data_IF_387885340802
#
_entry.id   IF_387885340802
#
_cell.length_a   1.000
_cell.length_b   1.000
_cell.length_c   1.000
_cell.angle_alpha   90.00
_cell.angle_beta   90.00
_cell.angle_gamma   90.00
#
_symmetry.space_group_name_H-M   'P 1'
#
loop_
_entity.id
_entity.type
_entity.pdbx_description
1 polymer ?
#
# COMPACT_ATOMS: atom_id res chain seq x y z
N UNK A 1 -2.39 -7.42 16.33
CA UNK A 1 -1.23 -7.74 15.08
C UNK A 1 -1.12 -6.19 14.33
N UNK A 2 0.13 -6.13 14.37
CA UNK A 2 0.72 -4.65 14.11
C UNK A 2 0.76 -4.60 12.45
N UNK A 3 -0.24 -3.36 12.05
CA UNK A 3 0.03 -3.24 10.45
C UNK A 3 0.95 -1.96 10.30
N UNK A 4 1.74 -2.06 9.37
CA UNK A 4 2.78 -1.15 8.98
C UNK A 4 2.98 -0.77 7.91
N UNK A 5 2.55 0.75 6.92
CA UNK A 5 2.63 1.38 5.70
C UNK A 5 3.74 1.35 4.95
N UNK A 6 4.45 1.23 4.29
CA UNK A 6 6.08 0.90 4.30
C UNK A 6 5.89 2.32 3.15
N UNK A 7 4.64 2.20 1.65
CA UNK A 7 4.68 2.74 0.57
C UNK A 7 3.35 2.46 0.62
N UNK A 8 2.82 3.68 -0.07
CA UNK A 8 1.25 4.34 -0.17
C UNK A 8 1.00 5.03 -1.56
N UNK A 9 1.85 5.52 -2.22
CA UNK A 9 1.69 5.34 -3.44
C UNK A 9 1.22 4.64 -4.72
N UNK A 10 0.67 4.99 -5.50
CA UNK A 10 0.62 4.05 -7.13
C UNK A 10 1.42 4.49 -8.16
N UNK A 11 1.85 3.76 -8.93
CA UNK A 11 2.12 3.49 -10.30
C UNK A 11 3.52 4.19 -10.62
N UNK A 12 4.17 5.09 -10.10
CA UNK A 12 5.63 5.11 -9.53
C UNK A 12 5.84 5.82 -7.99
N UNK A 13 6.84 5.78 -7.24
CA UNK A 13 7.60 6.54 -6.19
C UNK A 13 7.44 8.06 -6.78
N UNK A 14 7.14 8.90 -5.73
CA UNK A 14 7.00 10.09 -5.55
C UNK A 14 7.12 10.67 -4.52
N UNK A 15 8.45 11.69 -4.57
CA UNK A 15 8.86 12.30 -3.50
C UNK A 15 7.86 13.78 -3.74
N UNK A 16 8.15 14.39 -2.57
CA UNK A 16 8.00 15.89 -2.34
C UNK A 16 8.40 16.75 -3.29
N UNK A 17 7.92 17.41 -4.40
CA UNK A 17 8.49 18.68 -4.62
C UNK A 17 8.99 19.43 -3.53
N UNK A 18 10.14 20.34 -4.67
CA UNK A 18 10.83 21.45 -4.22
C UNK A 18 9.50 22.91 -3.03
N UNK A 19 8.96 22.49 -4.39
CA UNK A 19 7.15 23.82 -3.64
C UNK A 19 6.50 23.07 -2.56
N UNK A 20 6.02 21.69 -2.82
CA UNK A 20 5.78 21.02 -1.37
C UNK A 20 6.21 20.85 -0.01
N UNK A 21 7.49 20.48 -0.24
CA UNK A 21 8.57 21.04 1.08
C UNK A 21 8.36 22.24 1.47
N UNK A 22 8.26 23.24 0.52
CA UNK A 22 8.12 24.63 1.03
C UNK A 22 6.82 24.87 1.62
N UNK A 23 6.05 24.72 0.81
CA UNK A 23 4.80 25.19 1.34
C UNK A 23 4.59 24.47 2.90
N UNK A 24 5.10 23.16 2.99
CA UNK A 24 4.82 22.19 4.10
C UNK A 24 6.03 23.22 5.50
N UNK A 25 6.57 23.95 5.17
CA UNK A 25 7.54 24.05 6.03
C UNK A 25 7.17 25.83 6.48
N UNK A 26 6.61 26.62 5.61
CA UNK A 26 5.23 27.85 5.43
C UNK A 26 4.42 27.20 6.36
N UNK A 27 3.75 26.67 6.24
CA UNK A 27 2.61 26.12 7.50
C UNK A 27 2.78 25.62 8.48
N UNK A 28 3.88 25.09 8.41
CA UNK A 28 4.32 24.58 10.26
C UNK A 28 5.07 26.11 10.69
N UNK A 29 5.88 27.01 9.96
CA UNK A 29 6.15 28.09 10.69
C UNK A 29 5.07 29.23 10.47
N UNK A 30 4.13 29.22 9.81
CA UNK A 30 2.94 30.50 10.54
C UNK A 30 2.39 29.67 11.88
N UNK A 31 2.02 28.00 11.73
CA UNK A 31 1.50 27.58 13.11
C UNK A 31 2.34 28.17 14.41
N UNK A 32 3.15 27.72 14.38
CA UNK A 32 4.37 28.15 15.65
C UNK A 32 4.23 29.55 16.05
N UNK A 33 4.34 30.91 14.50
CA UNK A 33 4.28 32.61 14.62
C UNK A 33 2.98 32.11 15.39
N UNK A 34 1.78 31.50 15.26
CA UNK A 34 0.58 31.49 15.69
C UNK A 34 -0.08 31.88 17.08
N UNK A 35 0.70 30.57 17.37
CA UNK A 35 0.72 29.92 18.43
C UNK A 35 1.72 31.09 19.57
N UNK A 36 2.58 31.55 19.06
CA UNK A 36 3.47 32.78 19.98
C UNK A 36 2.48 34.05 19.85
N UNK A 37 2.15 34.67 19.02
CA UNK A 37 1.61 35.49 18.54
C UNK A 37 0.07 35.50 19.38
N UNK A 38 -0.37 34.60 19.45
CA UNK A 38 -1.84 34.51 20.47
C UNK A 38 -1.30 34.58 21.75
N UNK A 39 0.11 34.62 22.30
CA UNK A 39 0.38 34.58 23.64
C UNK A 39 1.18 35.85 24.13
N UNK A 40 1.51 36.55 22.92
CA UNK A 40 2.72 37.44 23.42
C UNK A 40 1.45 39.00 24.25
N UNK A 41 0.25 39.24 24.13
CA UNK A 41 -0.52 40.31 24.63
C UNK A 41 -1.28 39.39 25.39
N UNK A 42 -1.28 38.70 26.53
CA UNK A 42 -1.45 38.34 27.41
C UNK A 42 -0.32 37.91 28.57
N UNK A 43 -0.99 38.63 29.90
CA UNK A 43 0.37 38.58 30.99
C UNK A 43 0.95 37.24 31.31
N UNK A 44 -0.31 36.20 31.28
CA UNK A 44 0.47 34.86 31.70
C UNK A 44 0.72 34.28 30.19
N UNK A 45 0.31 34.48 28.98
CA UNK A 45 1.46 33.98 27.92
C UNK A 45 2.51 34.60 27.98
N UNK A 46 2.87 35.83 28.09
CA UNK A 46 4.28 36.04 28.55
C UNK A 46 4.98 35.61 29.21
N UNK A 47 4.08 35.22 30.51
CA UNK A 47 5.00 34.11 31.37
C UNK A 47 5.17 32.80 30.60
N UNK A 48 4.67 31.98 29.92
CA UNK A 48 4.89 31.03 29.60
C UNK A 48 5.84 30.50 28.38
N UNK A 49 5.55 31.55 27.57
CA UNK A 49 6.20 31.85 26.22
C UNK A 49 8.14 32.05 27.18
N UNK A 50 7.82 33.09 28.12
CA UNK A 50 9.49 33.22 28.65
C UNK A 50 10.30 31.87 29.76
N UNK A 51 9.07 31.04 30.01
CA UNK A 51 9.64 29.67 30.60
C UNK A 51 9.72 28.62 29.18
N UNK A 52 9.35 28.58 28.40
CA UNK A 52 9.50 27.88 27.05
C UNK A 52 10.62 28.21 26.23
N UNK A 53 11.05 29.38 26.62
CA UNK A 53 12.24 30.05 25.95
C UNK A 53 13.67 29.79 26.41
N UNK A 54 13.13 29.49 27.79
CA UNK A 54 14.57 28.87 28.51
C UNK A 54 14.91 28.03 28.41
N UNK A 55 14.20 26.69 27.67
CA UNK A 55 14.84 25.50 27.01
C UNK A 55 15.46 25.84 26.20
N UNK A 56 16.35 24.74 25.27
CA UNK A 56 17.02 24.52 24.27
C UNK A 56 16.28 24.86 23.03
N UNK A 57 17.13 24.84 21.70
CA UNK A 57 15.43 24.96 20.48
C UNK A 57 14.80 23.55 20.16
N UNK A 58 15.44 22.36 20.74
CA UNK A 58 14.93 21.34 20.66
C UNK A 58 13.40 21.24 21.38
N UNK A 59 13.98 21.77 22.63
CA UNK A 59 12.54 21.70 24.14
C UNK A 59 11.36 22.41 23.80
N UNK A 60 12.26 23.84 23.07
CA UNK A 60 10.93 24.90 22.98
C UNK A 60 10.38 23.97 21.25
N UNK A 61 10.56 23.75 20.42
CA UNK A 61 10.07 22.86 19.11
C UNK A 61 9.46 21.88 20.03
N UNK A 62 9.65 21.40 20.40
CA UNK A 62 8.96 20.09 20.75
C UNK A 62 7.89 20.22 21.82
N UNK A 63 7.93 21.67 22.68
CA UNK A 63 6.47 21.91 23.17
C UNK A 63 5.83 23.02 22.62
N UNK A 64 5.93 24.01 21.52
CA UNK A 64 4.88 24.77 20.52
C UNK A 64 3.57 23.27 20.05
N UNK A 65 2.87 23.50 20.60
CA UNK A 65 1.62 22.73 19.95
C UNK A 65 1.39 22.86 18.43
N UNK A 66 2.86 23.09 17.60
CA UNK A 66 2.02 22.92 16.31
C UNK A 66 1.21 21.84 15.50
N UNK A 67 0.11 22.05 14.37
CA UNK A 67 -0.25 20.90 13.86
C UNK A 67 0.43 20.84 12.37
N UNK A 68 1.46 20.11 12.71
CA UNK A 68 2.32 19.53 10.93
C UNK A 68 1.04 19.36 10.25
N UNK A 69 1.61 19.78 8.58
CA UNK A 69 0.42 19.29 7.78
C UNK A 69 1.14 17.76 7.63
N UNK A 70 0.42 17.07 6.77
CA UNK A 70 -0.02 15.52 7.13
C UNK A 70 1.47 15.44 5.65
N UNK A 71 2.21 14.84 6.00
CA UNK A 71 3.59 13.69 4.69
C UNK A 71 2.88 12.50 4.19
N UNK A 72 2.40 12.86 3.22
CA UNK A 72 1.98 11.01 3.05
C UNK A 72 2.91 10.35 2.36
N UNK A 73 4.26 10.61 2.19
CA UNK A 73 4.92 9.91 1.58
C UNK A 73 5.19 10.03 0.33
N UNK A 74 6.01 9.39 -0.39
CA UNK A 74 6.41 8.68 -2.07
C UNK A 74 7.12 7.34 -2.53
N UNK A 75 6.70 6.68 -1.33
CA UNK A 75 6.88 5.20 -1.51
C UNK A 75 6.17 4.44 -2.01
N UNK A 76 6.12 3.18 -3.29
CA UNK A 76 5.77 2.50 -3.53
C UNK A 76 4.75 1.59 -3.05
N UNK A 77 3.56 0.75 -3.09
CA UNK A 77 2.80 -0.33 -2.33
C UNK A 77 3.67 -1.14 -1.28
N UNK A 78 4.31 -1.26 -0.09
CA UNK A 78 4.09 -2.19 0.78
C UNK A 78 3.87 -2.11 1.65
N UNK A 79 3.20 -3.37 2.58
CA UNK A 79 2.79 -3.09 3.56
C UNK A 79 3.15 -4.49 4.39
N UNK A 80 3.46 -4.15 5.79
CA UNK A 80 3.67 -5.05 7.10
C UNK A 80 3.38 -5.46 7.81
N UNK A 81 2.88 -6.63 8.04
CA UNK A 81 2.41 -7.02 9.16
C UNK A 81 3.07 -7.79 10.02
N UNK A 82 3.24 -7.71 11.42
CA UNK A 82 3.43 -8.33 12.28
C UNK A 82 3.00 -8.66 13.41
N UNK A 83 2.53 -10.12 13.22
CA UNK A 83 1.77 -10.82 14.25
C UNK A 83 2.08 -11.15 15.73
N UNK A 84 1.20 -11.49 16.61
CA UNK A 84 1.54 -11.55 18.07
C UNK A 84 2.38 -12.84 18.41
N UNK A 85 2.86 -13.47 17.47
CA UNK A 85 3.94 -14.43 17.17
C UNK A 85 5.18 -14.15 16.94
N UNK A 86 5.11 -12.76 16.00
CA UNK A 86 6.28 -12.59 16.08
C UNK A 86 6.41 -13.11 14.24
N UNK A 87 5.57 -13.53 13.41
CA UNK A 87 5.39 -13.35 11.75
C UNK A 87 5.79 -12.43 10.84
N UNK A 88 6.36 -12.14 10.59
CA UNK A 88 6.16 -11.18 9.33
C UNK A 88 5.68 -11.42 8.19
N UNK A 89 4.85 -10.59 7.52
CA UNK A 89 3.87 -10.79 5.87
C UNK A 89 3.95 -9.71 5.55
N UNK A 90 4.58 -9.83 4.22
CA UNK A 90 4.66 -8.02 3.28
C UNK A 90 3.48 -8.19 2.53
N UNK A 91 2.42 -7.49 2.01
CA UNK A 91 1.60 -7.49 1.24
C UNK A 91 2.21 -6.50 0.07
N UNK A 92 2.48 -7.07 -1.20
CA UNK A 92 3.90 -6.25 -2.08
C UNK A 92 5.42 -5.85 -1.53
N UNK A 93 5.60 -5.92 -2.89
CA UNK A 93 7.49 -5.58 -2.57
C UNK A 93 7.64 -4.06 -3.79
N UNK A 94 7.21 -3.33 -3.34
CA UNK A 94 7.28 -1.87 -4.28
C UNK A 94 8.38 -1.29 -3.36
N UNK A 95 8.66 0.26 -3.70
CA UNK A 95 9.84 0.82 -3.29
C UNK A 95 9.55 0.70 -2.03
N UNK A 96 8.86 1.12 -1.48
CA UNK A 96 8.75 0.94 0.32
C UNK A 96 9.62 -0.43 0.92
N UNK A 97 9.51 -1.42 0.43
CA UNK A 97 10.17 -2.63 0.70
C UNK A 97 11.49 -2.39 1.29
N UNK A 98 11.90 -1.10 0.66
CA UNK A 98 13.83 -0.70 1.30
C UNK A 98 12.99 -0.25 2.36
N UNK A 99 12.61 0.61 3.12
CA UNK A 99 12.51 1.25 4.68
C UNK A 99 12.10 -0.13 5.15
N UNK A 100 10.91 -0.87 4.90
CA UNK A 100 10.44 -2.08 5.12
C UNK A 100 11.59 -3.19 5.92
N UNK A 101 12.70 -3.40 5.04
CA UNK A 101 13.60 -4.36 4.91
C UNK A 101 14.86 -3.93 6.11
N UNK A 102 14.94 -2.60 6.22
CA UNK A 102 15.84 -1.56 7.39
C UNK A 102 15.09 -2.03 8.48
N UNK A 103 13.81 -1.48 8.72
CA UNK A 103 13.35 -1.97 10.05
C UNK A 103 13.26 -3.54 10.67
N UNK A 104 13.05 -4.70 9.72
CA UNK A 104 13.19 -5.57 10.07
C UNK A 104 14.19 -6.36 10.68
N UNK A 105 15.22 -5.46 9.77
CA UNK A 105 16.46 -6.20 10.03
C UNK A 105 17.13 -5.52 11.55
N UNK A 106 16.82 -4.28 11.64
CA UNK A 106 16.84 -3.20 12.91
C UNK A 106 16.30 -4.22 14.23
N UNK A 107 15.40 -4.60 14.02
CA UNK A 107 14.43 -5.80 14.84
C UNK A 107 15.12 -7.00 14.90
N UNK A 108 16.10 -7.56 14.02
CA UNK A 108 16.41 -8.86 14.32
C UNK A 108 17.26 -8.83 15.10
N UNK A 109 18.12 -7.83 15.53
CA UNK A 109 19.44 -7.37 16.13
C UNK A 109 19.20 -7.91 17.82
N UNK A 110 17.58 -8.09 17.99
CA UNK A 110 16.91 -9.03 19.29
C UNK A 110 16.76 -9.96 19.35
N UNK A 111 16.20 -10.65 18.45
CA UNK A 111 15.44 -11.67 17.88
C UNK A 111 15.57 -12.10 16.45
N UNK A 112 15.33 -13.54 16.63
CA UNK A 112 15.74 -14.28 15.49
C UNK A 112 14.68 -14.05 14.05
N UNK A 113 14.56 -13.76 13.41
CA UNK A 113 14.03 -13.57 11.90
C UNK A 113 14.50 -14.84 10.98
N UNK A 114 13.95 -15.81 10.91
CA UNK A 114 14.10 -16.61 10.04
C UNK A 114 13.50 -16.88 8.64
N UNK A 115 12.36 -16.61 8.61
CA UNK A 115 11.45 -16.64 7.76
C UNK A 115 10.41 -15.36 7.58
N UNK A 116 9.84 -14.71 6.62
CA UNK A 116 9.60 -13.86 5.82
C UNK A 116 8.53 -14.61 4.84
N UNK A 117 7.07 -13.95 4.74
CA UNK A 117 6.05 -14.22 4.31
C UNK A 117 5.46 -13.18 3.09
N UNK A 118 6.06 -12.96 1.74
CA UNK A 118 5.89 -12.05 1.10
C UNK A 118 4.58 -13.01 0.14
N UNK A 119 3.44 -11.74 -0.03
CA UNK A 119 2.13 -11.84 -0.36
C UNK A 119 1.77 -10.45 -1.70
N UNK A 120 2.65 -11.34 -2.87
CA UNK A 120 2.51 -10.30 -3.84
C UNK A 120 0.99 -10.38 -5.07
N UNK A 121 0.39 -9.41 -5.18
CA UNK A 121 -0.86 -9.00 -5.94
C UNK A 121 -0.72 -9.16 -7.28
N UNK A 122 0.36 -8.41 -8.20
CA UNK A 122 0.52 -8.65 -9.34
C UNK A 122 2.10 -8.55 -9.63
N UNK A 123 2.05 -8.06 -10.84
CA UNK A 123 3.74 -7.79 -11.91
C UNK A 123 3.70 -6.72 -11.78
N UNK A 124 3.75 -5.89 -11.74
CA UNK A 124 3.58 -4.36 -11.93
C UNK A 124 4.92 -3.45 -11.83
N UNK A 125 5.60 -2.93 -11.93
CA UNK A 125 6.85 -2.56 -11.40
C UNK A 125 7.03 -1.66 -9.93
N UNK A 126 5.39 -1.23 -9.37
CA UNK A 126 5.46 -0.09 -8.15
C UNK A 126 5.15 -1.45 -7.41
N UNK A 127 4.72 -2.41 -7.18
CA UNK A 127 4.95 -3.54 -6.66
C UNK A 127 5.47 -4.31 -6.18
N UNK A 128 6.83 -4.22 -7.07
CA UNK A 128 8.14 -5.53 -6.63
C UNK A 128 9.36 -4.76 -7.03
N UNK A 129 9.64 -3.45 -7.25
CA UNK A 129 10.58 -2.68 -7.56
C UNK A 129 11.48 -2.61 -6.48
N UNK A 130 10.90 -2.60 -5.14
CA UNK A 130 11.83 -2.86 -3.97
C UNK A 130 12.85 -4.06 -3.71
N UNK A 131 12.69 -5.39 -4.22
CA UNK A 131 13.37 -5.98 -4.12
C UNK A 131 14.96 -6.13 -4.26
N UNK A 132 15.61 -5.39 -5.24
CA UNK A 132 16.91 -5.14 -5.22
C UNK A 132 17.69 -4.39 -4.36
N UNK A 133 16.80 -3.61 -3.43
CA UNK A 133 17.08 -2.48 -2.44
C UNK A 133 16.51 -2.80 -1.04
N UNK A 134 15.95 -3.90 -0.97
CA UNK A 134 15.63 -4.67 0.45
C UNK A 134 16.93 -5.47 0.88
N UNK A 135 17.46 -4.87 2.39
CA UNK A 135 18.78 -5.12 2.93
C UNK A 135 18.68 -7.09 3.65
N UNK A 136 16.89 -7.04 3.31
CA UNK A 136 16.42 -8.70 4.00
C UNK A 136 17.29 -9.95 2.81
N UNK A 137 17.23 -9.52 1.71
CA UNK A 137 17.37 -10.42 0.80
C UNK A 137 19.20 -10.52 0.94
N UNK A 138 20.11 -9.74 1.97
CA UNK A 138 21.69 -9.96 1.96
C UNK A 138 21.73 -10.16 2.99
N UNK A 139 20.57 -10.85 3.69
CA UNK A 139 20.85 -10.62 5.36
C UNK A 139 22.03 -12.25 5.68
N UNK A 140 23.17 -11.68 6.47
CA UNK A 140 23.59 -12.55 7.34
C UNK A 140 23.45 -13.01 8.97
N UNK A 141 22.71 -14.05 9.28
CA UNK A 141 22.60 -15.48 8.71
C UNK A 141 21.56 -15.03 7.47
N UNK A 142 20.86 -16.35 6.55
CA UNK A 142 20.20 -15.95 5.28
C UNK A 142 18.87 -16.05 5.91
N UNK A 143 18.06 -15.23 5.01
CA UNK A 143 16.31 -14.99 5.84
C UNK A 143 15.49 -16.32 4.72
N UNK A 144 15.07 -16.98 5.07
CA UNK A 144 14.08 -17.45 3.85
C UNK A 144 13.11 -16.66 3.82
N UNK A 145 12.67 -16.38 2.34
CA UNK A 145 11.14 -15.62 2.05
C UNK A 145 10.40 -16.50 1.20
N UNK A 146 9.46 -16.60 1.73
CA UNK A 146 8.33 -17.34 0.78
C UNK A 146 6.85 -16.21 0.17
N UNK A 147 7.55 -16.57 -1.24
CA UNK A 147 6.65 -15.71 -1.89
C UNK A 147 5.76 -16.77 -2.41
N UNK A 148 4.33 -15.75 -2.10
CA UNK A 148 2.80 -15.96 -2.74
C UNK A 148 2.41 -15.32 -3.75
N UNK A 149 1.64 -15.24 -4.56
CA UNK A 149 1.04 -14.37 -5.89
C UNK A 149 0.67 -14.80 -7.10
N UNK A 150 0.30 -14.16 -7.73
CA UNK A 150 -0.48 -14.58 -8.99
C UNK A 150 0.51 -15.17 -10.30
N UNK A 151 0.43 -15.75 -11.13
CA UNK A 151 1.60 -16.28 -12.20
C UNK A 151 2.13 -15.25 -12.52
N UNK A 152 2.01 -13.82 -13.14
CA UNK A 152 2.19 -12.77 -13.35
C UNK A 152 3.16 -12.58 -12.92
N UNK A 153 2.99 -12.16 -11.16
CA UNK A 153 3.94 -11.38 -9.89
C UNK A 153 5.55 -12.22 -9.85
N UNK A 154 5.03 -13.93 -9.70
CA UNK A 154 6.37 -14.88 -9.61
C UNK A 154 6.78 -14.54 -10.99
N UNK A 155 6.58 -14.81 -11.80
CA UNK A 155 7.00 -14.61 -13.50
C UNK A 155 8.11 -13.50 -13.48
N UNK A 156 7.30 -12.02 -12.85
CA UNK A 156 8.26 -11.04 -13.10
C UNK A 156 9.45 -10.50 -12.32
N UNK A 157 9.15 -11.55 -11.03
CA UNK A 157 10.29 -11.42 -10.05
C UNK A 157 11.43 -12.60 -10.78
N UNK A 158 10.89 -13.49 -11.53
CA UNK A 158 12.27 -14.61 -11.70
C UNK A 158 12.68 -14.20 -13.12
N UNK A 159 11.93 -13.68 -13.96
CA UNK A 159 12.67 -13.01 -15.05
C UNK A 159 13.54 -12.07 -14.32
N UNK A 160 13.27 -11.28 -13.80
CA UNK A 160 14.45 -9.79 -13.55
C UNK A 160 15.67 -10.43 -12.55
N UNK A 161 15.51 -11.24 -11.69
CA UNK A 161 16.03 -11.49 -10.83
C UNK A 161 16.74 -13.17 -10.71
N UNK A 162 16.02 -14.08 -11.40
CA UNK A 162 16.16 -15.21 -11.61
C UNK A 162 16.54 -16.12 -10.33
N UNK A 163 15.31 -15.30 -9.68
CA UNK A 163 14.79 -16.06 -7.94
C UNK A 163 14.59 -17.47 -7.41
N UNK A 164 14.22 -17.83 -8.22
CA UNK A 164 13.14 -19.15 -8.18
C UNK A 164 14.17 -20.33 -9.22
N UNK A 165 13.89 -19.61 -10.52
CA UNK A 165 14.77 -20.87 -11.25
C UNK A 165 16.32 -20.77 -11.18
N UNK A 166 17.04 -19.92 -10.63
CA UNK A 166 18.31 -19.92 -9.94
C UNK A 166 19.28 -19.01 -12.31
N UNK A 167 18.29 -19.29 -12.45
CA UNK A 167 19.06 -18.91 -14.39
C UNK A 167 19.20 -17.25 -14.43
N UNK A 168 19.97 -16.62 -14.94
CA UNK A 168 19.89 -15.62 -15.59
C UNK A 168 19.70 -15.32 -16.88
N UNK A 169 18.42 -14.95 -17.12
CA UNK A 169 18.46 -14.67 -18.24
C UNK A 169 19.06 -13.95 -18.84
N UNK A 170 19.98 -13.94 -19.75
CA UNK A 170 21.11 -13.56 -20.53
C UNK A 170 20.48 -12.83 -22.07
N UNK A 171 19.70 -11.46 -21.31
CA UNK A 171 18.84 -10.70 -21.53
C UNK A 171 20.72 -9.67 -21.73
N UNK A 172 20.94 -9.84 -22.34
CA UNK A 172 22.22 -8.66 -22.91
C UNK A 172 21.79 -7.15 -23.02
N UNK A 173 20.78 -6.85 -23.03
CA UNK A 173 19.68 -5.58 -22.33
C UNK A 173 19.10 -5.29 -20.71
N UNK A 174 19.65 -5.86 -19.92
CA UNK A 174 19.15 -5.38 -19.01
C UNK A 174 20.55 -5.67 -17.88
N UNK A 175 21.06 -3.94 -17.85
CA UNK A 175 22.21 -3.66 -16.86
C UNK A 175 21.85 -3.90 -14.97
N UNK A 176 21.05 -4.84 -14.91
CA UNK A 176 20.68 -5.06 -13.92
C UNK A 176 22.05 -5.79 -13.06
N UNK A 177 22.82 -5.50 -12.06
CA UNK A 177 23.73 -6.03 -10.88
C UNK A 177 23.29 -6.46 -10.05
N UNK A 178 22.01 -7.16 -9.70
CA UNK A 178 21.28 -7.61 -8.99
C UNK A 178 20.37 -8.60 -9.73
N UNK A 179 21.09 -9.74 -9.28
CA UNK A 179 20.02 -11.24 -9.13
C UNK A 179 20.51 -12.01 -8.55
N UNK A 180 19.98 -12.98 -8.61
CA UNK A 180 20.12 -14.83 -7.42
C UNK A 180 21.33 -14.41 -7.16
N UNK A 181 22.30 -14.17 -7.55
CA UNK A 181 23.90 -15.30 -7.09
C UNK A 181 24.59 -13.68 -6.21
N UNK A 182 24.04 -12.63 -6.08
CA UNK A 182 24.15 -11.29 -5.01
C UNK A 182 23.30 -11.20 -3.73
N UNK A 183 22.11 -12.30 -4.21
CA UNK A 183 21.33 -12.80 -2.84
C UNK A 183 21.86 -13.21 -1.79
N UNK A 184 21.52 -13.56 0.13
CA UNK A 184 21.77 -14.77 0.54
C UNK A 184 20.41 -15.04 0.76
N UNK A 185 19.26 -14.32 0.52
CA UNK A 185 17.91 -15.28 0.77
C UNK A 185 17.62 -16.40 0.20
N UNK A 186 17.25 -16.98 1.15
CA UNK A 186 16.11 -18.20 -0.09
C UNK A 186 15.05 -17.79 -0.47
N UNK A 187 14.49 -18.09 -1.78
CA UNK A 187 13.04 -17.55 -2.46
C UNK A 187 12.69 -18.94 -2.73
N UNK A 188 11.05 -19.10 -2.18
CA UNK A 188 10.57 -19.84 -2.30
C UNK A 188 9.21 -19.28 -2.97
N UNK A 189 8.60 -19.85 -4.44
CA UNK A 189 7.67 -19.23 -4.98
C UNK A 189 6.79 -20.48 -4.62
N UNK A 190 5.19 -19.50 -4.68
CA UNK A 190 4.15 -20.17 -4.66
C UNK A 190 3.13 -19.73 -5.38
N UNK A 191 2.41 -19.80 -6.48
CA UNK A 191 1.57 -19.57 -7.45
C UNK A 191 -0.31 -19.64 -6.78
N UNK A 192 -0.77 -18.85 -6.45
CA UNK A 192 -2.14 -18.73 -6.10
C UNK A 192 -3.10 -19.07 -7.23
N UNK A 193 -3.83 -19.88 -7.68
CA UNK A 193 -4.09 -20.22 -8.86
C UNK A 193 -5.79 -20.46 -8.91
N UNK A 194 -6.40 -19.85 -9.59
CA UNK A 194 -7.87 -20.25 -9.62
C UNK A 194 -8.08 -21.58 -10.30
N UNK A 195 -8.89 -22.82 -9.70
CA UNK A 195 -9.04 -23.78 -10.22
C UNK A 195 -7.77 -24.49 -10.86
N UNK A 196 -6.56 -24.68 -10.10
CA UNK A 196 -5.28 -25.20 -9.67
C UNK A 196 -5.81 -26.91 -10.23
N UNK A 197 -6.83 -27.61 -10.25
CA UNK A 197 -6.95 -28.97 -10.71
C UNK A 197 -7.18 -29.45 -11.97
N UNK A 198 -7.19 -28.36 -12.81
CA UNK A 198 -6.98 -28.63 -14.04
C UNK A 198 -5.65 -28.71 -14.99
N UNK A 199 -4.82 -27.33 -14.39
CA UNK A 199 -3.35 -26.95 -15.13
C UNK A 199 -1.74 -27.72 -14.40
N UNK A 200 -1.93 -28.67 -15.10
CA UNK A 200 -0.27 -29.09 -14.32
C UNK A 200 0.38 -28.28 -14.43
N UNK A 201 1.40 -28.08 -13.64
CA UNK A 201 2.44 -27.24 -13.33
C UNK A 201 3.07 -27.29 -15.12
N UNK A 202 3.57 -26.43 -15.58
CA UNK A 202 4.71 -26.09 -16.32
C UNK A 202 5.67 -26.57 -16.35
N UNK A 203 6.33 -28.05 -16.84
CA UNK A 203 7.57 -28.90 -15.95
C UNK A 203 8.91 -28.04 -16.48
N UNK A 204 8.71 -26.74 -16.79
CA UNK A 204 10.01 -25.86 -16.51
C UNK A 204 9.43 -24.32 -15.09
N UNK A 205 8.69 -25.01 -14.92
CA UNK A 205 7.86 -23.79 -13.35
C UNK A 205 8.84 -24.14 -12.22
N UNK A 206 9.37 -23.11 -11.48
CA UNK A 206 10.75 -23.02 -10.73
C UNK A 206 9.77 -22.60 -9.61
N UNK A 207 8.52 -22.68 -9.22
CA UNK A 207 8.00 -22.73 -8.05
C UNK A 207 6.63 -23.34 -8.13
N UNK A 208 5.93 -23.92 -6.65
CA UNK A 208 4.66 -24.41 -6.47
C UNK A 208 3.07 -23.83 -6.85
N UNK A 209 2.01 -24.76 -7.28
CA UNK A 209 0.46 -24.32 -7.14
C UNK A 209 0.02 -24.46 -6.38
N UNK A 210 -0.77 -23.63 -5.60
CA UNK A 210 -1.81 -23.81 -4.92
C UNK A 210 -3.12 -23.13 -5.15
N UNK A 211 -3.88 -23.58 -5.20
CA UNK A 211 -5.76 -23.25 -5.63
C UNK A 211 -5.47 -21.84 -4.37
N UNK A 212 -5.80 -20.90 -5.01
CA UNK A 212 -6.81 -19.64 -4.61
C UNK A 212 -7.33 -19.68 -3.52
N UNK A 213 -8.46 -20.95 -3.95
CA UNK A 213 -9.56 -21.20 -2.77
C UNK A 213 -8.89 -21.36 -1.07
N UNK A 214 -7.86 -22.20 -1.61
CA UNK A 214 -7.27 -23.17 0.13
C UNK A 214 -6.33 -21.79 0.33
N UNK A 215 -7.12 -21.34 2.48
CA UNK A 215 -6.71 -20.41 2.90
C UNK A 215 -4.77 -20.66 3.28
N UNK A 216 -4.09 -19.99 3.36
CA UNK A 216 -2.45 -20.11 3.39
C UNK A 216 -2.77 -19.98 5.10
N UNK A 217 -1.99 -20.66 5.75
CA UNK A 217 -1.54 -20.64 7.09
C UNK A 217 -0.44 -20.23 7.95
N UNK A 218 -0.18 -19.55 8.44
CA UNK A 218 1.73 -18.66 9.31
C UNK A 218 0.94 -18.76 10.11
N UNK A 219 1.41 -20.13 11.02
CA UNK A 219 1.13 -20.24 12.51
C UNK A 219 -0.42 -20.66 12.69
N UNK A 220 -0.91 -19.35 13.78
CA UNK A 220 -2.37 -18.97 13.91
C UNK A 220 -2.70 -17.79 13.22
N UNK A 221 -1.89 -17.19 12.20
CA UNK A 221 -2.66 -16.72 11.16
C UNK A 221 -3.50 -17.40 9.76
N UNK A 222 -4.06 -16.48 9.04
CA UNK A 222 -4.70 -17.34 7.85
C UNK A 222 -4.82 -16.21 6.87
N UNK A 223 -4.72 -16.31 5.86
CA UNK A 223 -3.92 -15.11 4.94
C UNK A 223 -5.13 -16.23 3.37
N UNK A 224 -6.14 -15.47 3.17
CA UNK A 224 -7.27 -16.00 2.31
C UNK A 224 -7.07 -15.06 0.73
N UNK A 225 -6.34 -15.73 -0.28
CA UNK A 225 -6.75 -15.04 -1.19
C UNK A 225 -7.58 -14.63 -2.24
N UNK A 226 -8.00 -13.29 -3.28
CA UNK A 226 -9.05 -13.02 -3.90
C UNK A 226 -8.64 -12.84 -4.97
N UNK A 227 -9.69 -12.86 -5.98
CA UNK A 227 -9.47 -11.76 -7.07
C UNK A 227 -9.82 -10.69 -7.10
N UNK A 228 -8.88 -9.68 -7.65
CA UNK A 228 -9.10 -7.95 -7.56
C UNK A 228 -9.28 -8.16 -9.03
N UNK A 229 -10.21 -6.72 -9.93
CA UNK A 229 -10.09 -6.56 -11.33
C UNK A 229 -9.23 -5.52 -11.40
N UNK A 230 -8.17 -5.82 -12.01
CA UNK A 230 -7.32 -4.84 -12.89
C UNK A 230 -7.09 -4.74 -14.39
N UNK A 231 -7.90 -4.39 -15.52
CA UNK A 231 -7.95 -5.21 -16.60
C UNK A 231 -7.94 -6.53 -17.15
N UNK A 232 -7.05 -6.40 -17.90
CA UNK A 232 -6.28 -7.79 -18.45
C UNK A 232 -5.36 -8.07 -17.52
N UNK A 233 -4.69 -7.51 -16.57
CA UNK A 233 -3.77 -7.87 -15.74
C UNK A 233 -4.41 -9.00 -14.48
N UNK A 234 -3.56 -9.72 -14.48
CA UNK A 234 -3.99 -10.73 -13.45
C UNK A 234 -3.98 -10.22 -12.15
N UNK A 235 -4.61 -9.80 -10.69
CA UNK A 235 -4.45 -9.22 -9.90
C UNK A 235 -5.33 -9.32 -8.47
N UNK A 236 -4.57 -9.70 -7.55
CA UNK A 236 -5.26 -10.53 -5.99
C UNK A 236 -5.08 -9.21 -4.75
N UNK A 237 -6.36 -9.50 -4.21
CA UNK A 237 -6.24 -9.14 -2.89
C UNK A 237 -6.11 -10.25 -1.67
N UNK A 238 -5.58 -9.99 -0.13
CA UNK A 238 -5.52 -10.66 0.14
C UNK A 238 -6.68 -10.05 1.44
N UNK A 239 -7.00 -11.40 2.56
CA UNK A 239 -7.60 -11.03 3.58
C UNK A 239 -7.10 -11.78 4.70
N UNK A 240 -6.55 -11.34 5.79
CA UNK A 240 -5.65 -12.03 6.73
C UNK A 240 -6.78 -11.59 8.07
N UNK A 241 -6.12 -13.23 8.79
CA UNK A 241 -7.02 -13.20 9.75
C UNK A 241 -6.33 -13.78 11.05
N UNK A 242 -5.96 -13.04 12.26
CA UNK A 242 -4.78 -13.16 13.29
C UNK A 242 -5.73 -13.14 14.64
N UNK A 243 -5.83 -13.86 15.65
CA UNK A 243 -6.20 -13.24 16.72
C UNK A 243 -7.48 -12.81 16.90
N UNK A 244 -8.55 -13.13 16.11
CA UNK A 244 -9.91 -12.78 16.31
C UNK A 244 -9.88 -11.67 15.27
N UNK A 245 -8.71 -11.05 15.10
CA UNK A 245 -8.82 -9.48 14.27
C UNK A 245 -8.52 -9.67 12.73
N UNK A 246 -9.04 -8.93 12.13
CA UNK A 246 -8.88 -8.93 10.88
C UNK A 246 -9.05 -8.08 9.99
N UNK A 247 -7.95 -8.06 8.51
CA UNK A 247 -7.61 -6.90 8.02
C UNK A 247 -7.65 -7.68 6.23
N UNK A 248 -8.15 -6.87 5.31
CA UNK A 248 -8.73 -7.00 4.22
C UNK A 248 -7.40 -5.87 2.76
N UNK A 249 -6.46 -6.19 2.25
CA UNK A 249 -5.78 -5.41 1.25
C UNK A 249 -6.14 -5.85 0.31
N UNK A 250 -6.48 -4.92 -0.72
CA UNK A 250 -7.42 -4.31 -1.62
C UNK A 250 -6.64 -3.26 -2.90
N UNK A 251 -5.61 -3.59 -3.30
CA UNK A 251 -5.28 -2.66 -4.09
C UNK A 251 -5.52 -2.75 -5.80
N UNK A 252 -5.11 -1.58 -6.76
CA UNK A 252 -5.53 -2.41 -8.29
C UNK A 252 -6.67 -2.84 -8.29
N UNK A 253 -7.81 -2.06 -8.00
CA UNK A 253 -9.27 -2.62 -7.96
C UNK A 253 -10.12 -1.90 -8.77
N UNK A 254 -10.68 -1.67 -10.32
CA UNK A 254 -11.47 -1.07 -10.88
C UNK A 254 -12.78 -1.18 -10.87
N UNK A 255 -14.02 -0.91 -10.46
CA UNK A 255 -15.47 -1.00 -10.45
C UNK A 255 -15.74 -0.19 -11.44
N UNK A 256 -15.79 -1.30 -12.65
CA UNK A 256 -16.49 -0.93 -14.04
C UNK A 256 -18.23 -0.60 -13.47
N UNK A 257 -18.49 0.72 -14.35
CA UNK A 257 -20.07 1.01 -14.35
C UNK A 257 -20.62 0.64 -16.06
N UNK A 258 -22.01 0.02 -16.06
CA UNK A 258 -22.42 0.36 -18.05
C UNK A 258 -22.48 1.88 -17.75
N UNK A 259 -22.57 2.68 -17.54
CA UNK A 259 -22.03 4.44 -18.18
C UNK A 259 -20.52 4.60 -18.71
N UNK A 260 -19.67 3.81 -17.72
CA UNK A 260 -17.99 4.04 -18.23
C UNK A 260 -17.81 2.84 -19.70
N UNK A 261 -18.69 1.52 -20.31
CA UNK A 261 -18.37 0.78 -21.07
C UNK A 261 -17.79 1.72 -22.58
N UNK A 262 -18.57 2.44 -22.75
CA UNK A 262 -18.38 3.07 -24.12
C UNK A 262 -17.04 4.19 -24.05
N UNK A 263 -16.78 4.41 -22.94
CA UNK A 263 -15.41 5.61 -22.88
C UNK A 263 -14.32 4.73 -23.15
N UNK A 264 -14.36 3.57 -22.79
CA UNK A 264 -12.84 2.94 -22.72
C UNK A 264 -12.83 1.79 -24.06
N UNK A 265 -13.88 1.47 -24.56
CA UNK A 265 -14.26 0.56 -25.95
C UNK A 265 -14.37 -0.94 -25.07
N UNK A 266 -14.94 -0.43 -23.51
CA UNK A 266 -15.05 -1.79 -22.97
C UNK A 266 -16.21 -2.83 -23.31
N UNK A 267 -16.41 -4.19 -23.22
CA UNK A 267 -17.18 -4.81 -23.50
C UNK A 267 -18.21 -5.31 -22.54
N UNK A 268 -19.27 -6.19 -22.68
CA UNK A 268 -20.03 -6.53 -21.18
C UNK A 268 -19.11 -7.39 -20.43
N UNK A 269 -18.09 -8.19 -21.16
CA UNK A 269 -17.24 -9.72 -20.48
C UNK A 269 -16.17 -8.45 -19.56
N UNK A 270 -16.03 -7.48 -19.59
CA UNK A 270 -15.47 -6.67 -18.99
C UNK A 270 -15.86 -6.07 -17.59
N UNK A 271 -16.93 -5.74 -18.12
CA UNK A 271 -17.68 -5.23 -17.08
C UNK A 271 -18.28 -6.33 -16.09
N UNK A 272 -18.70 -7.72 -16.33
CA UNK A 272 -18.96 -8.64 -15.24
C UNK A 272 -17.84 -9.19 -14.75
N UNK A 273 -16.91 -9.17 -15.33
CA UNK A 273 -15.25 -9.45 -14.93
C UNK A 273 -15.13 -8.71 -13.38
N UNK A 274 -15.76 -7.08 -13.57
CA UNK A 274 -15.00 -6.39 -12.44
C UNK A 274 -16.16 -6.28 -11.40
N UNK A 275 -17.60 -6.75 -12.16
CA UNK A 275 -18.65 -6.32 -10.90
C UNK A 275 -18.76 -7.65 -10.10
N UNK A 276 -18.21 -9.21 -10.38
CA UNK A 276 -17.61 -10.32 -10.08
C UNK A 276 -16.75 -10.29 -9.25
N UNK A 277 -15.65 -9.32 -9.33
CA UNK A 277 -14.54 -9.10 -8.17
C UNK A 277 -14.96 -8.11 -7.22
N UNK A 278 -15.67 -7.08 -7.57
CA UNK A 278 -16.43 -6.19 -6.33
C UNK A 278 -16.84 -7.26 -5.63
N UNK A 279 -18.03 -8.10 -5.96
CA UNK A 279 -18.96 -9.03 -5.17
C UNK A 279 -18.14 -9.82 -4.03
N UNK A 280 -16.88 -10.40 -4.76
CA UNK A 280 -16.16 -11.17 -4.00
C UNK A 280 -15.25 -10.28 -2.71
N UNK A 281 -14.74 -8.84 -3.37
CA UNK A 281 -13.85 -8.21 -2.44
C UNK A 281 -15.23 -7.63 -1.20
N UNK A 282 -16.32 -7.39 -1.55
CA UNK A 282 -17.06 -6.82 -0.71
C UNK A 282 -17.60 -8.16 0.44
N UNK A 283 -17.69 -9.29 -0.22
CA UNK A 283 -17.26 -10.79 0.56
C UNK A 283 -16.38 -10.22 1.69
N UNK A 284 -15.36 -10.77 1.04
CA UNK A 284 -14.09 -10.62 1.75
C UNK A 284 -13.97 -9.70 2.94
N UNK A 285 -14.69 -8.25 2.92
CA UNK A 285 -14.77 -6.98 3.58
C UNK A 285 -15.77 -7.28 5.16
N UNK A 286 -16.36 -8.06 5.08
CA UNK A 286 -17.56 -7.94 5.75
C UNK A 286 -17.55 -8.09 7.02
N UNK A 287 -17.58 -6.97 8.07
CA UNK A 287 -16.82 -6.82 9.71
C UNK A 287 -15.57 -6.52 9.46
N UNK A 288 -14.75 -6.44 8.82
CA UNK A 288 -13.23 -6.12 8.96
C UNK A 288 -13.15 -5.35 9.92
N UNK A 289 -11.88 -5.38 10.68
CA UNK A 289 -11.06 -4.45 11.81
C UNK A 289 -11.24 -3.59 10.96
N UNK A 290 -9.84 -3.78 9.41
CA UNK A 290 -9.46 -2.53 9.04
C UNK A 290 -9.32 -3.51 7.76
N UNK A 291 -9.14 -2.22 6.47
CA UNK A 291 -9.07 -2.55 5.18
C UNK A 291 -7.85 -1.37 4.10
N UNK A 292 -7.56 -1.52 3.68
CA UNK A 292 -6.64 -1.13 2.39
C UNK A 292 -7.43 -0.84 1.24
N UNK A 293 -7.39 0.21 0.48
CA UNK A 293 -8.24 -0.01 -0.70
C UNK A 293 -7.02 1.09 -1.64
N UNK A 294 -7.51 0.68 -2.70
CA UNK A 294 -6.92 1.70 -3.98
C UNK A 294 -8.18 2.89 -4.20
N UNK A 295 -7.32 4.44 -4.04
CA UNK A 295 -8.17 5.23 -4.02
C UNK A 295 -7.72 6.00 -5.19
N UNK A 296 -7.12 6.01 -6.58
CA UNK A 296 -6.07 7.15 -7.02
C UNK A 296 -6.96 8.30 -7.80
N UNK A 297 -8.14 7.98 -7.99
CA UNK A 297 -9.14 8.85 -8.56
C UNK A 297 -10.35 9.31 -8.24
N UNK A 298 -10.47 10.61 -8.08
CA UNK A 298 -12.24 11.12 -7.81
C UNK A 298 -12.50 10.74 -9.09
N UNK A 299 -14.33 10.37 -8.78
CA UNK A 299 -15.20 9.97 -9.88
C UNK A 299 -15.11 10.84 -11.37
N UNK A 300 -14.81 11.97 -11.07
CA UNK A 300 -14.84 12.79 -11.85
C UNK A 300 -13.23 12.92 -12.87
N UNK A 301 -12.64 13.02 -11.79
CA UNK A 301 -11.25 12.34 -12.51
C UNK A 301 -11.20 10.98 -13.63
N UNK A 302 -11.52 10.14 -12.74
CA UNK A 302 -11.77 9.15 -13.67
C UNK A 302 -12.70 8.88 -14.97
N UNK A 303 -13.83 9.91 -14.46
CA UNK A 303 -14.68 9.64 -16.16
C UNK A 303 -14.08 10.88 -16.68
N UNK A 304 -13.43 11.59 -16.74
CA UNK A 304 -12.54 12.50 -17.54
C UNK A 304 -13.14 14.31 -17.37
N UNK A 305 -13.98 14.35 -16.44
CA UNK A 305 -15.20 15.47 -16.32
C UNK A 305 -13.62 16.77 -15.45
N UNK A 306 -12.83 15.92 -15.09
CA UNK A 306 -11.85 17.22 -13.98
C UNK A 306 -10.37 16.54 -14.50
N UNK A 307 -9.22 17.51 -14.74
CA UNK A 307 -8.25 17.37 -14.82
C UNK A 307 -7.46 16.43 -13.00
N UNK A 308 -6.63 15.97 -13.13
CA UNK A 308 -5.81 15.28 -11.94
C UNK A 308 -3.99 16.12 -12.12
N UNK A 309 -3.60 16.75 -10.81
CA UNK A 309 -3.00 17.58 -11.48
C UNK A 309 -3.23 18.64 -11.85
N UNK A 310 -1.69 18.59 -12.48
CA UNK A 310 -1.48 19.53 -14.01
C UNK A 310 -1.79 19.46 -15.16
N UNK A 311 -1.91 17.73 -15.18
CA UNK A 311 -2.61 17.43 -16.50
C UNK A 311 -4.03 17.54 -17.04
N UNK A 312 -4.08 17.13 -18.43
CA UNK A 312 -5.28 17.43 -19.41
C UNK A 312 -6.55 16.29 -18.67
N UNK A 313 -7.47 16.68 -18.50
CA UNK A 313 -8.88 16.21 -18.18
C UNK A 313 -8.69 14.75 -19.52
N UNK A 314 -8.80 13.25 -18.67
CA UNK A 314 -8.94 12.11 -19.61
C UNK A 314 -9.75 11.26 -19.35
N UNK A 315 -10.36 10.68 -20.06
CA UNK A 315 -10.69 9.41 -18.60
C UNK A 315 -9.49 8.18 -18.64
N UNK A 316 -10.08 7.99 -17.97
CA UNK A 316 -8.74 6.83 -16.76
C UNK A 316 -10.24 5.08 -16.70
N UNK A 317 -11.06 5.17 -16.79
CA UNK A 317 -11.75 4.00 -17.29
C UNK A 317 -11.06 2.81 -17.90
N UNK A 318 -11.05 1.94 -17.78
CA UNK A 318 -10.19 0.66 -18.13
C UNK A 318 -8.63 0.14 -17.31
N UNK A 319 -8.44 1.86 -16.63
CA UNK A 319 -7.26 2.07 -16.26
C UNK A 319 -6.46 0.67 -14.88
N UNK A 320 -7.61 0.42 -14.23
CA UNK A 320 -7.42 -0.88 -13.36
C UNK A 320 -7.84 -0.29 -12.09
N UNK A 321 -7.81 1.02 -11.79
CA UNK A 321 -7.93 1.65 -10.52
C UNK A 321 -9.37 2.60 -9.64
N UNK A 322 -9.33 2.27 -8.75
CA UNK A 322 -10.32 2.20 -7.81
C UNK A 322 -10.87 4.11 -7.75
N UNK A 323 -12.03 4.35 -7.20
CA UNK A 323 -12.24 5.35 -7.02
C UNK A 323 -12.21 5.84 -5.94
N UNK A 324 -11.84 7.00 -5.03
CA UNK A 324 -12.17 7.63 -3.63
C UNK A 324 -13.67 7.53 -2.83
N UNK A 325 -14.54 7.77 -3.85
CA UNK A 325 -15.93 7.69 -3.59
C UNK A 325 -16.29 6.16 -3.11
N UNK A 326 -16.16 5.36 -4.41
CA UNK A 326 -16.42 3.77 -3.97
C UNK A 326 -16.00 3.27 -2.80
N UNK A 327 -14.93 3.57 -2.31
CA UNK A 327 -14.29 3.32 -1.01
C UNK A 327 -15.15 3.36 0.83
N UNK A 328 -16.08 4.46 0.54
CA UNK A 328 -16.95 5.27 1.40
C UNK A 328 -17.87 4.03 1.03
N UNK A 329 -19.03 3.20 -0.49
CA UNK A 329 -19.61 2.86 -0.64
C UNK A 329 -19.36 1.53 0.21
N UNK A 330 -18.21 1.33 -0.08
CA UNK A 330 -17.59 -0.47 0.66
C UNK A 330 -17.64 -0.39 1.92
N UNK A 331 -16.98 0.48 2.69
CA UNK A 331 -17.14 0.69 3.95
C UNK A 331 -18.62 0.12 5.00
N UNK A 332 -19.68 1.04 4.20
CA UNK A 332 -21.24 0.95 4.55
C UNK A 332 -21.65 -0.17 4.07
N UNK A 333 -21.34 -0.52 3.04
CA UNK A 333 -22.52 -2.30 2.67
C UNK A 333 -22.01 -2.75 3.42
N UNK A 334 -20.23 -2.87 3.54
CA UNK A 334 -19.30 -4.29 4.27
C UNK A 334 -19.31 -3.93 5.90
N UNK A 335 -20.03 -2.78 6.34
CA UNK A 335 -19.39 -2.26 7.79
C UNK A 335 -18.00 -2.74 8.50
N UNK A 336 -17.37 -2.13 7.48
CA UNK A 336 -15.54 -2.14 7.75
C UNK A 336 -15.85 -0.66 8.83
N UNK A 337 -14.68 -1.10 9.85
CA UNK A 337 -14.88 -0.02 11.05
C UNK A 337 -13.73 0.62 10.53
N UNK A 338 -12.50 0.51 10.38
CA UNK A 338 -11.51 1.35 9.54
C UNK A 338 -10.56 0.75 8.15
N UNK A 339 -10.89 1.96 7.40
CA UNK A 339 -10.41 1.96 6.14
C UNK A 339 -9.43 3.10 5.79
N UNK A 340 -8.08 2.79 5.16
CA UNK A 340 -7.19 3.14 4.85
C UNK A 340 -7.34 3.66 2.94
N UNK A 341 -7.43 4.45 2.91
CA UNK A 341 -7.47 4.93 0.82
C UNK A 341 -5.69 4.72 0.69
N UNK A 342 -5.62 4.33 0.26
CA UNK A 342 -3.85 4.34 -0.42
C UNK A 342 -4.10 4.64 -2.26
N UNK A 343 -2.71 4.11 -2.50
CA UNK A 343 -1.95 3.80 -3.80
C UNK A 343 -2.56 5.04 -4.69
N UNK A 344 -2.04 6.47 -4.04
CA UNK A 344 -2.34 7.66 -3.83
C UNK A 344 -1.35 7.84 -5.35
N UNK A 345 -2.45 8.46 -6.36
CA UNK A 345 -1.87 8.96 -7.99
C UNK A 345 -0.15 9.47 -7.77
N UNK A 346 0.77 9.34 -7.88
CA UNK A 346 1.77 10.27 -7.88
C UNK A 346 1.76 11.86 -8.81
N UNK A 347 1.01 11.97 -9.55
CA UNK A 347 0.96 13.65 -9.90
C UNK A 347 0.18 14.59 -8.61
N UNK A 348 -0.74 13.26 -7.75
CA UNK A 348 -1.78 14.67 -6.71
C UNK A 348 0.02 14.49 -5.27
N UNK A 349 -0.78 16.26 -4.92
CA UNK A 349 0.09 17.08 -4.33
C UNK A 349 0.10 16.53 -2.30
N UNK A 350 0.44 16.75 -1.87
CA UNK A 350 0.39 16.43 -0.27
C UNK A 350 -0.85 17.28 0.17
N UNK A 351 -1.05 18.42 -0.07
CA UNK A 351 -2.09 19.59 -0.24
C UNK A 351 -3.00 19.45 -0.89
N UNK A 352 -3.42 18.12 -2.08
CA UNK A 352 -5.03 18.38 -3.20
C UNK A 352 -4.86 16.87 -1.47
N UNK A 353 -4.04 16.34 -1.20
CA UNK A 353 -4.52 14.93 -0.49
C UNK A 353 -5.39 15.42 0.55
N UNK A 354 -5.07 16.04 1.50
CA UNK A 354 -5.34 17.18 2.35
C UNK A 354 -6.43 18.01 2.18
N UNK A 355 -6.95 18.41 1.10
CA UNK A 355 -7.79 19.02 0.63
C UNK A 355 -8.72 18.19 0.61
N UNK A 356 -9.02 17.19 0.67
CA UNK A 356 -10.26 15.77 -0.04
C UNK A 356 -10.43 15.19 1.13
N UNK A 357 -9.66 14.98 1.57
CA UNK A 357 -9.45 14.69 3.13
C UNK A 357 -10.40 15.31 4.45
N UNK A 358 -10.16 16.83 4.22
CA UNK A 358 -11.46 18.05 4.94
C UNK A 358 -12.55 17.63 4.04
N UNK A 359 -12.55 17.65 3.32
CA UNK A 359 -13.88 17.61 2.27
C UNK A 359 -14.72 16.43 2.40
N UNK A 360 -13.85 15.08 2.62
CA UNK A 360 -14.72 13.75 2.43
C UNK A 360 -15.33 13.44 3.82
N UNK A 361 -13.99 14.04 4.77
CA UNK A 361 -14.58 13.88 6.96
C UNK A 361 -15.73 14.63 6.96
N UNK A 362 -16.23 15.67 6.51
CA UNK A 362 -17.31 16.58 6.64
C UNK A 362 -18.76 16.10 6.38
N UNK A 363 -18.65 15.19 5.27
CA UNK A 363 -19.64 14.12 4.86
C UNK A 363 -19.58 12.41 5.58
N UNK A 364 -18.94 12.41 6.40
CA UNK A 364 -19.09 11.24 6.83
C UNK A 364 -19.65 11.21 8.27
N UNK A 365 -19.86 12.28 8.95
CA UNK A 365 -20.97 12.31 10.27
C UNK A 365 -21.66 11.72 10.75
N UNK A 366 -20.98 10.04 10.72
CA UNK A 366 -21.68 9.15 11.52
C UNK A 366 -20.09 8.40 12.33
N UNK A 367 -19.96 8.38 13.70
CA UNK A 367 -18.35 8.31 14.38
C UNK A 367 -18.71 6.58 14.41
N UNK A 368 -19.72 6.11 13.33
CA UNK A 368 -19.74 4.47 13.26
C UNK A 368 -18.69 3.73 12.44
N UNK A 369 -18.02 4.71 11.65
CA UNK A 369 -16.64 4.16 10.75
C UNK A 369 -15.72 5.24 10.60
N UNK A 370 -14.24 4.41 10.48
CA UNK A 370 -13.14 5.45 10.13
C UNK A 370 -12.44 5.23 8.71
N UNK A 371 -12.62 6.52 7.91
CA UNK A 371 -11.76 6.33 6.68
C UNK A 371 -10.75 7.44 6.66
N UNK A 372 -9.72 7.23 6.25
CA UNK A 372 -8.92 8.20 6.48
C UNK A 372 -7.30 7.68 5.18
N UNK A 373 -6.51 8.73 4.23
CA UNK A 373 -5.72 8.36 3.67
C UNK A 373 -4.72 7.75 4.03
N UNK A 374 -3.87 6.65 3.93
CA UNK A 374 -3.34 6.00 4.21
C UNK A 374 -1.99 7.03 4.04
N UNK A 375 -0.75 6.76 4.74
CA UNK A 375 0.54 7.35 4.79
C UNK A 375 1.68 6.50 4.83
N UNK A 376 3.03 6.78 4.20
CA UNK A 376 4.11 5.85 4.68
C UNK A 376 4.67 6.51 6.30
N UNK A 377 4.71 5.34 7.04
CA UNK A 377 5.10 4.96 8.44
C UNK A 377 4.00 5.00 8.87
N UNK A 378 2.78 4.86 8.67
CA UNK A 378 2.05 4.67 9.41
C UNK A 378 1.14 3.51 10.14
N UNK A 379 0.99 3.05 11.28
CA UNK A 379 0.79 1.77 12.15
C UNK A 379 -0.48 1.67 12.72
N UNK A 380 -1.19 0.87 12.59
CA UNK A 380 -2.27 0.18 13.01
C UNK A 380 -1.91 -0.54 13.71
N UNK A 381 -2.30 -0.50 15.35
CA UNK A 381 -2.55 -2.32 16.01
C UNK A 381 -4.23 -2.45 16.34
N UNK A 382 -4.34 -3.55 15.63
CA UNK A 382 -5.96 -4.95 15.86
C UNK A 382 -5.41 -5.36 16.81
#
# INVERSE_FOLDING_TARGET
>A
MRITLWGTRGSCPSVGSPEEIREHTEKVSEAALSYIKERIFSESGLIELRHLFRGSTEEIVSQIPVSYPTVFGGETTCIEIETSEGNIIILDCGSGLRRCAQEILHRRRGNVINDIFLFGTHGHLDHRSGIPFAEICFADPPINIHVFGCSGFLASLDSRFGVFSHTTTESTYLDDPVDYTAMTASFQGTELRFDSRNDAPHPDQAWNVQDLSEPIKIGSTTVQGFRSYHGATECLGYRIDHGGKSFVFSTDHEKLSPSCLSKANLGEDELNKSLQAEKVLLSMCRGVDLAYFDGQYLHAEYLGKKSLGRGPALSRVGWGHGCIEDVFDRVRESKIRHALIGHHDPTRSWSSLEEIAQALFDFSGSNEYKVEFARDGQSVEL
#
